data_IF_597095432557
#
_entry.id   IF_597095432557
#
_cell.length_a   1.000
_cell.length_b   1.000
_cell.length_c   1.000
_cell.angle_alpha   90.00
_cell.angle_beta   90.00
_cell.angle_gamma   90.00
#
_symmetry.space_group_name_H-M   'P 1'
#
loop_
_entity.id
_entity.type
_entity.pdbx_description
1 polymer ?
#
# COMPACT_ATOMS: atom_id res chain seq x y z
N UNK A 1 5.90 0.54 -18.56
CA UNK A 1 6.41 0.60 -17.15
C UNK A 1 8.05 1.17 -17.09
N UNK A 2 8.35 1.62 -15.72
CA UNK A 2 9.74 2.33 -15.51
C UNK A 2 9.95 1.30 -13.73
N UNK A 3 11.12 1.67 -13.68
CA UNK A 3 12.04 1.03 -12.43
C UNK A 3 13.12 1.92 -12.07
N UNK A 4 13.64 1.62 -10.92
CA UNK A 4 15.01 2.04 -10.52
C UNK A 4 15.19 1.19 -9.42
N UNK A 5 16.79 0.72 -9.50
CA UNK A 5 17.37 0.32 -8.30
C UNK A 5 18.11 0.77 -7.25
N UNK A 6 17.41 -0.21 -6.14
CA UNK A 6 18.12 0.71 -4.86
C UNK A 6 18.81 -0.41 -3.69
N UNK A 7 20.64 -0.08 -4.26
CA UNK A 7 20.48 -1.37 -3.59
C UNK A 7 20.52 -2.63 -4.78
N UNK A 8 20.11 -4.13 -3.73
CA UNK A 8 19.36 -5.57 -4.12
C UNK A 8 17.75 -4.94 -4.07
N UNK A 9 17.01 -3.93 -4.00
CA UNK A 9 15.67 -3.60 -3.75
C UNK A 9 15.29 -3.17 -5.24
N UNK A 10 13.80 -2.81 -5.47
CA UNK A 10 13.39 -2.12 -6.51
C UNK A 10 12.50 -1.62 -6.61
N UNK A 11 12.40 -0.45 -7.38
CA UNK A 11 11.06 0.72 -7.03
C UNK A 11 10.52 0.00 -9.27
N UNK A 12 9.44 0.04 -8.86
CA UNK A 12 8.49 -0.25 -10.10
C UNK A 12 7.59 0.41 -10.56
N UNK A 13 7.00 1.27 -11.18
CA UNK A 13 6.02 1.91 -12.10
C UNK A 13 4.81 1.37 -12.88
N UNK A 14 3.51 1.24 -12.87
CA UNK A 14 3.27 0.43 -14.08
C UNK A 14 2.01 0.43 -13.90
N UNK A 15 1.13 0.47 -14.83
CA UNK A 15 -0.34 0.53 -15.76
C UNK A 15 -0.46 -0.57 -15.09
N UNK A 16 -2.04 -0.90 -14.56
CA UNK A 16 -2.42 -1.94 -14.70
C UNK A 16 -3.27 -2.04 -13.48
N UNK A 17 -3.90 -3.86 -13.36
CA UNK A 17 -5.22 -3.99 -12.74
C UNK A 17 -4.33 -4.69 -11.06
N UNK A 18 -4.78 -3.75 -9.83
CA UNK A 18 -3.94 -4.52 -8.21
C UNK A 18 -4.42 -5.21 -8.41
N UNK A 19 -5.42 -6.03 -8.59
CA UNK A 19 -5.92 -7.31 -8.18
C UNK A 19 -5.74 -8.32 -8.99
N UNK A 20 -4.53 -8.12 -9.77
CA UNK A 20 -3.95 -8.78 -10.61
C UNK A 20 -2.35 -8.75 -10.55
N UNK A 21 -2.10 -8.36 -9.06
CA UNK A 21 -0.54 -8.67 -9.21
C UNK A 21 -0.11 -9.36 -8.16
N UNK A 22 1.00 -10.25 -9.08
CA UNK A 22 1.58 -11.59 -8.56
C UNK A 22 2.22 -11.09 -7.23
N UNK A 23 1.96 -10.96 -6.06
CA UNK A 23 2.97 -10.21 -5.05
C UNK A 23 3.19 -10.99 -3.70
N UNK A 24 3.50 -10.78 -2.77
CA UNK A 24 3.02 -11.20 -1.34
C UNK A 24 2.41 -10.54 -0.71
N UNK A 25 2.15 -8.66 -0.79
CA UNK A 25 1.49 -7.79 -0.43
C UNK A 25 0.86 -7.16 -1.47
N UNK A 26 -0.68 -7.00 -1.10
CA UNK A 26 -1.17 -6.10 -1.78
C UNK A 26 -1.94 -5.07 -0.83
N UNK A 27 -1.58 -4.08 -0.81
CA UNK A 27 -2.09 -2.75 -0.51
C UNK A 27 -3.32 -2.04 -0.92
N UNK A 28 -4.43 -1.94 0.21
CA UNK A 28 -5.32 -1.14 -0.11
C UNK A 28 -5.68 0.03 0.88
N UNK A 29 -5.69 1.25 1.11
CA UNK A 29 -5.90 2.06 1.79
C UNK A 29 -7.52 2.71 2.17
N UNK A 30 -7.72 2.62 3.45
CA UNK A 30 -8.99 2.52 4.09
C UNK A 30 -10.08 3.72 3.59
N UNK A 31 -9.44 4.55 2.55
CA UNK A 31 -9.89 5.82 2.35
C UNK A 31 -9.35 6.49 0.94
N UNK A 32 -10.05 6.28 0.23
CA UNK A 32 -11.57 6.18 -0.11
C UNK A 32 -12.10 4.99 -0.09
N UNK A 33 -13.26 4.18 0.61
CA UNK A 33 -13.72 3.16 0.89
C UNK A 33 -13.89 2.22 -0.15
N UNK A 34 -14.36 3.06 -1.51
CA UNK A 34 -14.59 1.72 -2.83
C UNK A 34 -13.19 1.12 -2.89
N UNK A 35 -11.89 1.72 -2.87
CA UNK A 35 -10.54 1.14 -3.22
C UNK A 35 -10.78 -0.43 -2.30
N UNK A 36 -11.12 -0.42 -1.13
CA UNK A 36 -11.34 -0.92 -0.19
C UNK A 36 -12.63 -2.46 -1.17
N UNK A 37 -13.64 -2.10 -1.00
CA UNK A 37 -14.94 -2.13 -1.49
C UNK A 37 -14.61 -3.40 -2.61
N UNK A 38 -13.65 -3.03 -3.51
CA UNK A 38 -13.61 -3.27 -4.43
C UNK A 38 -12.30 -4.76 -4.41
N UNK A 39 -11.52 -4.60 -3.38
CA UNK A 39 -10.37 -5.13 -3.59
C UNK A 39 -10.87 -6.65 -2.38
N UNK A 40 -11.88 -6.13 -1.28
CA UNK A 40 -12.62 -7.28 -0.55
C UNK A 40 -13.28 -8.10 -1.40
N UNK A 41 -14.23 -7.48 -2.52
CA UNK A 41 -15.13 -8.32 -3.22
C UNK A 41 -14.40 -9.31 -3.95
N UNK A 42 -13.15 -8.94 -4.70
CA UNK A 42 -12.10 -9.39 -5.53
C UNK A 42 -11.52 -10.10 -4.84
N UNK A 43 -11.37 -10.08 -3.61
CA UNK A 43 -10.94 -11.56 -2.66
C UNK A 43 -11.47 -12.48 -2.47
N UNK A 44 -13.15 -11.99 -2.35
CA UNK A 44 -14.11 -13.10 -1.74
C UNK A 44 -14.59 -13.53 -0.72
N UNK A 45 -15.43 -14.15 -0.25
CA UNK A 45 -16.14 -13.98 0.98
C UNK A 45 -15.51 -14.52 2.05
N UNK A 46 -14.52 -15.00 2.22
CA UNK A 46 -13.49 -15.39 3.17
C UNK A 46 -12.72 -13.90 3.63
N UNK A 47 -12.15 -13.44 2.70
CA UNK A 47 -11.55 -12.09 3.27
C UNK A 47 -12.75 -11.07 3.64
N UNK A 48 -13.60 -11.01 3.10
CA UNK A 48 -14.87 -10.16 3.53
C UNK A 48 -15.42 -10.62 4.74
N UNK A 49 -15.43 -11.46 5.38
CA UNK A 49 -15.44 -12.11 6.75
C UNK A 49 -14.70 -11.43 7.51
N UNK A 50 -13.36 -11.79 7.27
CA UNK A 50 -12.45 -11.30 8.48
C UNK A 50 -12.11 -9.62 8.28
N UNK A 51 -12.73 -8.81 7.28
CA UNK A 51 -12.69 -7.72 6.54
C UNK A 51 -13.39 -7.20 7.82
N UNK A 52 -14.56 -7.67 8.18
CA UNK A 52 -15.87 -6.80 8.51
C UNK A 52 -15.65 -7.48 10.08
N UNK A 53 -14.98 -8.70 10.21
CA UNK A 53 -14.87 -8.40 11.87
C UNK A 53 -13.92 -7.91 12.59
N UNK A 54 -12.87 -7.88 12.06
CA UNK A 54 -11.78 -6.74 12.26
C UNK A 54 -12.09 -5.11 12.16
N UNK A 55 -13.32 -5.04 11.28
CA UNK A 55 -13.45 -3.93 11.50
C UNK A 55 -14.64 -3.59 12.31
N UNK A 56 -15.53 -4.61 12.72
CA UNK A 56 -15.86 -4.00 14.39
C UNK A 56 -15.86 -3.95 15.66
N UNK A 57 -14.22 -4.25 15.52
CA UNK A 57 -13.16 -4.45 16.85
C UNK A 57 -12.46 -2.97 16.60
N UNK A 58 -12.87 -1.45 15.91
CA UNK A 58 -12.35 -0.16 15.69
C UNK A 58 -11.13 -0.55 15.14
N UNK A 59 -10.47 -1.24 14.99
CA UNK A 59 -9.15 -1.36 14.35
C UNK A 59 -9.10 -1.18 12.86
N UNK A 60 -8.63 0.36 12.52
CA UNK A 60 -8.20 0.73 11.78
C UNK A 60 -7.64 -0.23 10.27
N UNK A 61 -6.86 -0.32 10.86
CA UNK A 61 -5.65 -1.43 10.20
C UNK A 61 -5.90 -2.72 10.21
N UNK A 62 -6.17 -3.16 8.97
CA UNK A 62 -6.82 -4.66 8.83
C UNK A 62 -5.77 -5.67 8.00
N UNK A 63 -5.89 -6.63 8.26
CA UNK A 63 -4.83 -8.04 7.63
C UNK A 63 -5.34 -9.02 7.36
N UNK A 64 -5.96 -9.56 6.35
CA UNK A 64 -6.15 -10.79 5.76
C UNK A 64 -5.25 -11.77 4.50
N UNK A 65 -5.68 -12.85 4.83
CA UNK A 65 -5.27 -13.46 3.18
C UNK A 65 -5.63 -12.77 2.24
N UNK A 66 -4.83 -13.72 1.01
CA UNK A 66 -4.75 -12.60 -0.37
C UNK A 66 -6.31 -13.23 -0.79
N UNK A 67 -7.42 -14.40 -0.45
CA UNK A 67 -8.33 -14.88 -0.73
C UNK A 67 -8.20 -15.56 -2.46
N UNK A 68 -8.76 -15.04 -3.40
CA UNK A 68 -8.89 -15.11 -4.39
C UNK A 68 -7.84 -14.17 -5.10
N UNK A 69 -7.55 -13.12 -4.59
CA UNK A 69 -5.83 -12.55 -5.36
C UNK A 69 -4.97 -13.24 -5.44
N UNK A 70 -3.92 -13.12 -6.52
CA UNK A 70 -2.91 -13.31 -6.55
C UNK A 70 -1.50 -13.26 -5.50
N UNK A 71 -1.95 -13.07 -4.11
CA UNK A 71 -1.41 -12.33 -3.16
C UNK A 71 -1.29 -13.31 -1.67
N UNK A 72 -0.14 -13.03 -0.94
CA UNK A 72 -0.18 -14.19 0.35
C UNK A 72 -0.74 -13.21 1.05
N UNK A 73 -0.97 -11.48 1.35
CA UNK A 73 -1.44 -11.01 2.27
C UNK A 73 -2.49 -9.73 1.78
N UNK A 74 -3.85 -9.10 2.24
CA UNK A 74 -3.96 -7.93 1.68
C UNK A 74 -3.75 -7.23 2.73
N UNK A 75 -3.01 -5.86 3.01
CA UNK A 75 -3.33 -5.03 4.12
C UNK A 75 -4.18 -3.62 3.53
N UNK A 76 -4.93 -3.59 4.77
CA UNK A 76 -5.80 -2.46 4.18
C UNK A 76 -5.25 -1.59 5.66
N UNK A 77 -4.30 -0.10 5.40
CA UNK A 77 -4.17 0.88 6.03
C UNK A 77 -4.95 1.68 5.97
N UNK A 78 -5.23 2.79 6.78
CA UNK A 78 -5.58 3.99 6.79
C UNK A 78 -5.06 4.96 6.24
N UNK A 79 -5.32 5.57 5.48
CA UNK A 79 -4.33 7.05 5.19
C UNK A 79 -5.17 7.98 5.41
N UNK A 80 -4.60 9.06 6.40
CA UNK A 80 -5.47 10.54 7.24
C UNK A 80 -4.58 11.40 6.68
N UNK A 81 -4.83 12.37 6.19
CA UNK A 81 -4.43 13.92 5.81
C UNK A 81 -5.18 15.03 5.91
N UNK A 82 -4.95 15.99 7.51
CA UNK A 82 -6.19 17.21 7.12
C UNK A 82 -5.64 17.68 6.30
N UNK A 83 -6.57 18.33 5.64
CA UNK A 83 -6.53 18.79 4.36
C UNK A 83 -5.73 20.55 4.71
N UNK A 84 -6.36 21.11 5.74
CA UNK A 84 -5.69 22.24 6.78
C UNK A 84 -4.16 22.24 7.20
N UNK A 85 -3.74 21.23 6.74
CA UNK A 85 -2.45 20.79 7.51
C UNK A 85 -1.56 20.17 6.25
N UNK A 86 -0.99 20.90 5.03
CA UNK A 86 -0.75 20.69 4.06
C UNK A 86 0.77 20.39 4.64
N UNK A 87 1.65 21.17 5.34
CA UNK A 87 2.77 20.84 6.50
C UNK A 87 2.91 19.04 6.97
N UNK A 88 1.66 18.62 7.07
CA UNK A 88 1.82 17.47 7.26
C UNK A 88 1.30 16.33 6.54
N UNK A 89 1.23 16.27 5.47
CA UNK A 89 1.10 15.81 4.12
C UNK A 89 2.11 14.52 4.10
N UNK A 90 3.82 15.65 3.57
CA UNK A 90 4.71 14.77 3.05
C UNK A 90 5.19 13.61 4.99
N UNK A 91 4.59 13.86 5.98
CA UNK A 91 5.08 13.22 6.98
C UNK A 91 3.84 12.15 7.04
N UNK A 92 2.75 12.30 7.17
CA UNK A 92 1.65 11.27 6.80
C UNK A 92 2.07 10.24 6.12
N UNK A 93 1.78 10.87 4.73
CA UNK A 93 2.62 9.74 3.61
C UNK A 93 4.02 8.83 3.89
N UNK A 94 4.84 9.55 4.40
CA UNK A 94 6.36 8.73 4.87
C UNK A 94 6.11 7.72 6.09
N UNK A 95 4.97 8.28 7.10
CA UNK A 95 4.14 7.39 8.51
C UNK A 95 3.62 6.00 7.31
N UNK A 96 2.45 5.94 6.41
CA UNK A 96 1.81 5.24 6.03
C UNK A 96 2.66 4.42 4.82
N UNK A 97 3.42 4.72 4.27
CA UNK A 97 4.49 4.09 3.84
C UNK A 97 5.76 3.18 4.19
N UNK A 98 6.20 3.67 5.30
CA UNK A 98 7.46 2.93 6.61
C UNK A 98 6.38 2.15 7.00
N UNK A 99 4.99 2.29 7.75
CA UNK A 99 4.17 1.14 8.13
C UNK A 99 4.18 0.12 7.23
N UNK A 100 3.67 -0.13 5.88
CA UNK A 100 4.11 -1.22 4.96
C UNK A 100 5.12 -1.96 4.74
N UNK A 101 6.28 -1.02 4.52
CA UNK A 101 7.75 -1.63 4.34
C UNK A 101 7.91 -2.42 5.69
N UNK A 102 7.88 -1.53 6.79
CA UNK A 102 8.09 -2.21 8.28
C UNK A 102 7.16 -3.94 7.78
N UNK A 103 6.01 -4.02 7.77
CA UNK A 103 5.30 -4.92 7.94
C UNK A 103 5.70 -6.02 7.44
N UNK A 104 6.03 -5.82 5.56
CA UNK A 104 6.38 -6.57 5.08
C UNK A 104 7.99 -7.25 5.11
N UNK A 105 9.39 -6.61 6.11
CA UNK A 105 9.91 -6.64 6.44
C UNK A 105 10.34 -7.86 7.85
N UNK A 106 9.19 -7.14 8.59
CA UNK A 106 9.17 -8.18 9.73
C UNK A 106 8.26 -9.56 9.35
N UNK A 107 7.49 -9.70 8.17
CA UNK A 107 6.92 -11.26 7.62
C UNK A 107 7.77 -11.79 6.93
N UNK A 108 9.04 -11.10 6.55
CA UNK A 108 9.88 -12.00 5.80
C UNK A 108 9.33 -11.81 3.98
N UNK A 109 8.35 -10.70 3.43
CA UNK A 109 7.84 -10.73 2.55
C UNK A 109 8.74 -9.87 1.29
N UNK A 110 9.22 -9.96 0.53
CA UNK A 110 9.56 -9.53 -0.80
C UNK A 110 9.56 -8.45 -2.14
N UNK A 111 8.00 -8.74 -2.07
CA UNK A 111 7.16 -8.14 -2.94
C UNK A 111 5.79 -7.69 -2.50
N UNK A 112 5.76 -6.43 -2.81
CA UNK A 112 4.39 -5.42 -2.30
C UNK A 112 3.96 -4.87 -3.58
N UNK A 113 2.60 -4.15 -3.57
CA UNK A 113 1.91 -3.49 -4.76
C UNK A 113 1.07 -2.75 -4.19
N UNK A 114 1.65 -1.26 -3.97
CA UNK A 114 0.63 0.00 -3.31
C UNK A 114 -0.24 -0.15 -4.97
N UNK A 115 -1.58 0.36 -4.51
CA UNK A 115 -2.43 1.11 -5.54
C UNK A 115 -1.85 2.37 -5.76
N UNK A 116 -2.25 3.12 -7.37
CA UNK A 116 -2.67 4.45 -6.85
C UNK A 116 -3.08 5.21 -6.56
N UNK A 117 -2.20 5.76 -5.49
CA UNK A 117 -2.92 6.61 -4.52
C UNK A 117 -3.70 7.93 -5.08
N UNK A 118 -4.80 7.52 -5.49
CA UNK A 118 -5.50 8.58 -6.27
C UNK A 118 -6.89 9.01 -5.22
N UNK A 119 -5.72 9.91 -4.52
CA UNK A 119 -6.70 11.08 -2.98
C UNK A 119 -7.24 11.94 -3.97
N UNK A 120 -8.05 12.17 -4.68
CA UNK A 120 -8.87 12.72 -5.55
C UNK A 120 -9.86 13.56 -4.67
N UNK A 121 -10.52 12.68 -3.36
CA UNK A 121 -11.00 13.48 -2.66
C UNK A 121 -10.56 14.24 -1.66
N UNK A 122 -8.83 13.55 -1.56
CA UNK A 122 -8.64 14.90 -0.47
C UNK A 122 -7.87 15.72 -1.14
N UNK A 123 -8.27 16.18 -2.47
CA UNK A 123 -8.01 17.56 -3.52
C UNK A 123 -6.50 18.12 -2.87
N UNK A 124 -5.25 17.30 -2.54
CA UNK A 124 -3.38 17.25 -3.07
C UNK A 124 -3.64 16.59 -4.64
N UNK A 125 -2.13 17.19 -5.46
CA UNK A 125 -1.76 17.05 -6.50
C UNK A 125 -1.78 15.69 -6.25
N UNK A 126 -1.90 14.84 -7.10
CA UNK A 126 -1.92 13.38 -7.47
C UNK A 126 -0.05 13.16 -7.78
N UNK A 127 0.05 13.62 -8.46
CA UNK A 127 1.66 14.01 -8.98
C UNK A 127 2.65 13.98 -7.61
N UNK A 128 1.94 15.25 -6.57
CA UNK A 128 3.18 15.32 -5.62
C UNK A 128 3.13 14.18 -4.51
N UNK A 129 1.64 13.60 -4.28
CA UNK A 129 1.60 12.49 -3.13
C UNK A 129 2.14 11.00 -3.75
N UNK A 130 2.51 10.67 -5.28
CA UNK A 130 3.06 10.14 -5.83
C UNK A 130 4.47 10.67 -5.70
N UNK A 131 5.25 11.30 -5.75
CA UNK A 131 6.59 12.13 -5.38
C UNK A 131 6.97 11.72 -3.99
N UNK A 132 6.16 12.01 -2.79
CA UNK A 132 6.46 11.49 -1.78
C UNK A 132 6.37 9.98 -1.10
N UNK A 133 5.49 9.30 -2.27
CA UNK A 133 5.38 7.79 -1.62
C UNK A 133 6.61 7.15 -2.18
N UNK A 134 6.94 7.68 -3.30
CA UNK A 134 8.44 7.17 -4.00
C UNK A 134 9.61 7.74 -3.12
N UNK A 135 9.88 8.78 -2.69
CA UNK A 135 10.80 9.25 -2.30
C UNK A 135 10.98 8.31 -0.71
N UNK A 136 10.06 8.61 -0.26
CA UNK A 136 10.01 7.77 1.08
C UNK A 136 10.30 6.25 0.94
N UNK A 137 9.52 5.40 0.35
CA UNK A 137 9.65 4.36 -0.21
C UNK A 137 12.12 4.09 -1.04
N UNK A 138 11.98 5.04 -1.69
CA UNK A 138 13.71 5.16 -2.03
C UNK A 138 14.46 5.27 -0.50
N UNK A 139 14.42 6.38 0.42
CA UNK A 139 14.82 6.21 1.73
C UNK A 139 14.57 4.91 2.76
N UNK A 140 13.24 4.22 2.49
CA UNK A 140 13.34 3.11 3.52
C UNK A 140 13.89 1.97 2.79
N UNK A 141 14.35 1.86 1.45
CA UNK A 141 15.48 0.78 0.83
C UNK A 141 16.91 0.67 0.99
N UNK A 142 17.18 2.47 0.48
CA UNK A 142 18.42 2.43 1.06
C UNK A 142 19.28 2.37 2.18
N UNK A 143 18.19 2.45 3.22
CA UNK A 143 18.60 1.78 5.07
C UNK A 143 18.51 0.38 4.67
N UNK A 144 17.61 -0.21 4.62
CA UNK A 144 17.26 -2.07 4.69
C UNK A 144 17.97 -2.93 4.39
N UNK A 145 19.35 -2.77 4.97
CA UNK A 145 20.19 -3.66 4.38
C UNK A 145 20.41 -5.13 4.29
N UNK A 146 19.25 -5.97 4.80
CA UNK A 146 18.93 -7.01 5.24
C UNK A 146 17.85 -7.97 4.00
N UNK A 147 17.10 -7.43 3.33
CA UNK A 147 16.46 -8.15 2.43
C UNK A 147 16.00 -7.40 1.13
N UNK A 148 16.50 -7.66 0.52
CA UNK A 148 15.23 -7.59 -1.00
C UNK A 148 14.08 -7.03 -1.21
N UNK A 149 14.01 -5.99 -1.28
CA UNK A 149 11.96 -5.83 -1.75
C UNK A 149 11.75 -4.83 -3.01
N UNK A 150 10.72 -5.53 -3.64
CA UNK A 150 10.25 -4.70 -5.05
C UNK A 150 9.34 -4.21 -4.58
N UNK A 151 9.22 -3.08 -4.54
CA UNK A 151 8.02 -2.26 -4.58
C UNK A 151 7.14 -1.76 -6.07
N UNK A 152 6.12 -2.00 -6.35
CA UNK A 152 4.97 -1.99 -7.53
C UNK A 152 4.59 -0.78 -7.03
N UNK A 153 4.20 0.25 -7.67
CA UNK A 153 3.26 1.95 -7.65
C UNK A 153 2.31 0.90 -9.16
N UNK A 154 1.28 0.79 -8.78
CA UNK A 154 0.23 -0.01 -10.08
C UNK A 154 -1.25 1.22 -10.32
N UNK A 155 -0.36 1.88 -11.12
CA UNK A 155 -1.52 3.42 -11.67
C UNK A 155 -3.29 2.80 -12.83
#
# INVERSE_FOLDING_TARGET
MSSVAVGSSKIIVCTGDLRKQSVDVIVACSTPKILCDTIVAAAGEQVKRAFNEQSLYGTQEIETTGGNLPCKHIVFRPWTCDKNQIQNLKSSIATFVTSIISYALCNKLTTIAFPNIGCEQLGFDPKLIAEYMINETYQQLKVSAHSALIISFVL
#
